data_IF_451998270241
#
_entry.id   IF_451998270241
#
_cell.length_a   1.000
_cell.length_b   1.000
_cell.length_c   1.000
_cell.angle_alpha   90.00
_cell.angle_beta   90.00
_cell.angle_gamma   90.00
#
_symmetry.space_group_name_H-M   'P 1'
#
loop_
_entity.id
_entity.type
_entity.pdbx_description
1 polymer ?
#
# COMPACT_ATOMS: atom_id res chain seq x y z
N UNK A 1 -17.18 -3.33 -14.31
CA UNK A 1 -16.31 -2.75 -14.72
C UNK A 1 -15.53 -2.23 -13.65
N UNK A 2 -15.57 -1.64 -12.21
CA UNK A 2 -14.84 -1.41 -11.24
C UNK A 2 -13.82 -2.27 -10.85
N UNK A 3 -14.87 -3.38 -10.39
CA UNK A 3 -14.28 -4.74 -9.95
C UNK A 3 -13.55 -5.45 -10.53
N UNK A 4 -13.61 -5.74 -11.70
CA UNK A 4 -13.25 -6.30 -12.90
C UNK A 4 -11.45 -5.78 -13.14
N UNK A 5 -11.49 -4.74 -13.09
CA UNK A 5 -10.09 -3.49 -12.76
C UNK A 5 -9.04 -4.74 -11.80
N UNK A 6 -9.61 -4.79 -11.02
CA UNK A 6 -8.56 -5.39 -10.00
C UNK A 6 -8.77 -6.97 -9.77
N UNK A 7 -9.19 -7.42 -10.47
CA UNK A 7 -8.53 -9.26 -10.94
C UNK A 7 -8.14 -8.99 -11.91
N UNK A 8 -8.26 -8.32 -13.39
CA UNK A 8 -7.15 -8.17 -14.50
C UNK A 8 -6.11 -8.01 -14.10
N UNK A 9 -6.04 -6.98 -13.09
CA UNK A 9 -4.85 -6.02 -12.59
C UNK A 9 -4.40 -6.79 -11.56
N UNK A 10 -4.35 -7.83 -10.83
CA UNK A 10 -4.24 -8.60 -9.88
C UNK A 10 -2.69 -9.02 -9.85
N UNK A 11 -1.62 -9.03 -10.74
CA UNK A 11 -0.48 -9.12 -10.85
C UNK A 11 0.39 -7.67 -10.89
N UNK A 12 -0.46 -7.04 -11.41
CA UNK A 12 0.54 -5.72 -11.38
C UNK A 12 0.87 -4.97 -10.19
N UNK A 13 0.00 -5.76 -9.07
CA UNK A 13 0.51 -5.23 -7.48
C UNK A 13 1.48 -6.07 -6.77
N UNK A 14 1.89 -7.02 -7.42
CA UNK A 14 3.08 -7.19 -7.14
C UNK A 14 4.39 -6.22 -6.55
N UNK A 15 3.73 -5.63 -7.42
CA UNK A 15 5.23 -4.31 -7.00
C UNK A 15 4.59 -3.93 -5.39
N UNK A 16 3.72 -3.94 -4.77
CA UNK A 16 3.59 -3.33 -3.69
C UNK A 16 4.46 -4.56 -2.44
N UNK A 17 4.67 -5.73 -3.14
CA UNK A 17 5.37 -6.49 -2.04
C UNK A 17 6.86 -6.38 -1.87
N UNK A 18 8.03 -5.47 -3.33
CA UNK A 18 9.17 -5.28 -2.93
C UNK A 18 8.96 -3.63 -1.83
N UNK A 19 7.76 -2.97 -2.31
CA UNK A 19 7.54 -1.54 -1.83
C UNK A 19 7.23 -1.95 -0.25
N UNK A 20 6.54 -2.69 0.30
CA UNK A 20 6.25 -3.11 1.67
C UNK A 20 8.00 -4.01 2.17
N UNK A 21 7.91 -4.41 1.82
CA UNK A 21 9.44 -5.66 1.90
C UNK A 21 10.54 -4.36 2.26
N UNK A 22 11.04 -3.18 1.51
CA UNK A 22 11.80 -2.21 1.77
C UNK A 22 11.40 -0.87 2.48
N UNK A 23 10.31 -1.28 2.89
CA UNK A 23 9.41 0.19 3.36
C UNK A 23 10.12 0.57 5.03
N UNK A 24 10.86 -0.55 5.96
CA UNK A 24 11.21 -0.43 6.76
C UNK A 24 12.46 0.01 6.70
N UNK A 25 13.50 -0.17 6.08
CA UNK A 25 14.88 0.43 5.38
C UNK A 25 14.49 1.81 5.04
N UNK A 26 13.90 2.15 3.78
CA UNK A 26 13.22 3.52 3.69
C UNK A 26 13.18 4.41 4.90
N UNK A 27 12.22 4.18 5.43
CA UNK A 27 11.94 4.84 7.44
C UNK A 27 13.13 4.81 8.16
N UNK A 28 14.30 4.25 8.13
CA UNK A 28 15.35 4.28 8.95
C UNK A 28 16.37 4.85 8.22
N UNK A 29 16.35 5.12 6.70
CA UNK A 29 17.38 5.96 5.70
C UNK A 29 16.83 7.32 6.17
N UNK A 30 15.43 7.62 5.79
CA UNK A 30 14.72 8.45 6.23
C UNK A 30 15.14 9.36 7.50
N UNK A 31 14.94 8.44 9.08
CA UNK A 31 15.24 9.00 10.19
C UNK A 31 16.79 9.49 10.28
N UNK A 32 17.71 8.72 9.48
CA UNK A 32 19.30 8.98 9.67
C UNK A 32 19.28 10.29 8.95
N UNK A 33 18.68 10.26 7.64
CA UNK A 33 18.54 11.82 6.74
C UNK A 33 17.78 12.92 7.91
N UNK A 34 17.31 12.61 8.71
CA UNK A 34 16.52 13.83 9.50
C UNK A 34 17.59 14.05 10.60
N UNK A 35 18.38 13.40 11.12
CA UNK A 35 19.21 13.87 12.26
C UNK A 35 20.46 14.53 11.67
N UNK A 36 20.50 14.59 10.28
CA UNK A 36 21.50 15.66 9.66
C UNK A 36 20.83 16.53 9.41
N UNK A 37 21.89 17.92 9.89
CA UNK A 37 20.67 19.32 10.09
C UNK A 37 20.76 20.29 8.50
N UNK A 38 21.69 19.41 7.72
CA UNK A 38 21.68 19.84 6.06
C UNK A 38 20.46 19.29 5.35
N UNK A 39 20.65 17.89 5.73
CA UNK A 39 19.28 17.22 4.83
C UNK A 39 17.92 16.92 5.08
N UNK A 40 17.80 17.81 7.13
CA UNK A 40 16.61 17.48 7.21
C UNK A 40 15.75 18.78 7.02
N UNK A 41 17.28 20.19 6.65
CA UNK A 41 16.40 21.11 6.09
C UNK A 41 15.85 21.61 4.53
N UNK A 42 16.90 20.26 3.53
CA UNK A 42 16.69 20.15 2.35
C UNK A 42 15.36 19.78 2.45
N UNK A 43 14.55 18.51 3.15
CA UNK A 43 13.59 17.72 3.32
C UNK A 43 12.27 19.20 3.31
N UNK A 44 12.34 20.23 4.82
CA UNK A 44 11.12 21.39 4.78
C UNK A 44 11.31 22.30 3.93
N UNK A 45 12.38 22.38 2.99
CA UNK A 45 12.16 23.46 2.26
C UNK A 45 11.70 23.05 0.95
N UNK A 46 11.85 21.55 0.64
CA UNK A 46 11.00 20.80 -0.61
C UNK A 46 9.55 20.53 -0.43
N UNK A 47 9.53 20.21 1.30
CA UNK A 47 7.31 20.12 1.72
C UNK A 47 6.63 21.32 1.82
N UNK A 48 7.65 22.52 1.47
CA UNK A 48 7.22 24.31 1.80
C UNK A 48 7.07 24.33 0.18
N UNK A 49 8.29 24.23 -0.52
CA UNK A 49 8.08 24.58 -2.11
C UNK A 49 7.18 24.01 -2.97
N UNK A 50 6.55 22.94 -2.73
CA UNK A 50 5.90 21.61 -3.45
C UNK A 50 4.15 22.03 -1.98
N UNK A 51 4.15 23.01 -1.23
CA UNK A 51 2.79 23.27 -0.52
C UNK A 51 2.38 22.10 -0.25
N UNK A 52 3.12 20.75 0.36
CA UNK A 52 2.60 19.37 0.62
C UNK A 52 2.27 19.54 2.26
N UNK A 53 1.32 19.50 2.56
CA UNK A 53 0.76 18.90 3.99
C UNK A 53 1.19 18.16 4.86
N UNK A 54 1.69 16.93 4.19
CA UNK A 54 2.73 16.14 5.23
C UNK A 54 3.59 15.81 4.80
N UNK A 55 5.00 15.35 5.90
CA UNK A 55 6.33 15.40 5.82
C UNK A 55 6.44 13.97 4.65
N UNK A 56 7.56 13.84 4.01
CA UNK A 56 7.87 12.74 3.51
C UNK A 56 7.83 11.34 3.77
N UNK A 57 7.80 11.11 5.11
CA UNK A 57 7.64 10.12 5.79
C UNK A 57 5.90 9.63 5.56
N UNK A 58 5.02 10.33 5.65
CA UNK A 58 3.75 10.29 5.87
C UNK A 58 2.99 9.67 4.26
N UNK A 59 3.85 10.30 3.47
CA UNK A 59 4.12 9.93 1.77
C UNK A 59 4.32 8.54 1.61
N UNK A 60 5.39 8.21 2.24
CA UNK A 60 5.99 7.09 2.07
C UNK A 60 5.67 5.60 2.63
N UNK A 61 4.53 6.50 3.61
CA UNK A 61 3.11 4.79 4.16
C UNK A 61 1.84 5.35 3.10
N UNK A 62 2.28 6.14 2.35
CA UNK A 62 0.46 6.11 1.34
C UNK A 62 0.48 4.23 0.70
N UNK A 63 1.21 4.33 -0.14
CA UNK A 63 1.41 2.49 -0.87
C UNK A 63 0.93 1.72 0.29
N UNK A 64 1.76 1.42 1.66
CA UNK A 64 1.58 0.33 2.37
C UNK A 64 0.37 0.37 3.45
N UNK A 65 -0.42 1.88 3.32
CA UNK A 65 -1.94 1.22 4.16
C UNK A 65 -2.89 1.36 2.42
N UNK A 66 -2.55 2.11 1.21
CA UNK A 66 -4.04 1.57 0.18
C UNK A 66 -3.96 0.32 0.14
N UNK A 67 -2.51 -0.59 0.01
CA UNK A 67 -2.92 -1.76 -0.81
C UNK A 67 -3.96 -2.57 0.42
N UNK A 68 -3.56 -2.24 1.84
CA UNK A 68 -4.56 -2.92 2.50
C UNK A 68 -6.05 -2.08 2.68
N UNK A 69 -6.28 -1.13 1.88
CA UNK A 69 -7.70 -0.41 1.86
C UNK A 69 -8.27 -1.55 0.66
N UNK A 70 -7.90 -1.89 -0.09
CA UNK A 70 -9.05 -2.41 -1.47
C UNK A 70 -10.00 -3.42 -1.30
N UNK A 71 -9.39 -4.27 -0.10
CA UNK A 71 -10.32 -5.36 -0.12
C UNK A 71 -11.71 -4.78 1.01
N UNK A 72 -11.20 -3.41 1.31
CA UNK A 72 -12.04 -2.73 2.78
C UNK A 72 -13.18 -1.84 2.06
N UNK A 73 -12.51 -1.64 1.09
CA UNK A 73 -13.56 -0.57 -0.21
C UNK A 73 -14.33 -1.48 -0.84
N UNK A 74 -13.74 -2.50 -1.21
CA UNK A 74 -14.74 -3.74 -1.98
C UNK A 74 -15.73 -4.03 -1.18
N UNK A 75 -15.49 -4.20 0.06
CA UNK A 75 -16.36 -4.79 1.40
C UNK A 75 -17.51 -4.00 1.01
N UNK A 76 -17.42 -2.89 1.14
CA UNK A 76 -17.81 -1.46 1.36
C UNK A 76 -19.44 -1.56 -0.18
N UNK A 77 -18.23 -1.86 -0.91
CA UNK A 77 -19.26 -1.58 -2.69
C UNK A 77 -20.24 -3.16 -2.22
N UNK A 78 -19.76 -4.31 -1.51
CA UNK A 78 -20.69 -5.18 -1.54
C UNK A 78 -21.85 -5.39 -0.86
N UNK A 79 -21.36 -4.27 0.46
CA UNK A 79 -22.09 -4.15 1.36
C UNK A 79 -23.63 -3.64 1.11
N UNK A 80 -23.54 -2.42 -0.45
CA UNK A 80 -25.07 -2.01 -0.84
C UNK A 80 -24.99 -2.33 -1.87
N UNK A 81 -24.77 -3.57 -2.70
CA UNK A 81 -25.32 -3.94 -3.93
C UNK A 81 -26.47 -4.88 -3.31
N UNK A 82 -27.73 -5.46 -4.43
CA UNK A 82 -28.32 -6.17 -4.10
C UNK A 82 -27.66 -7.80 -5.12
N UNK A 83 -28.10 -8.74 -4.08
CA UNK A 83 -27.22 -9.42 -4.94
C UNK A 83 -27.85 -10.40 -6.03
N UNK A 84 -28.84 -10.09 -6.68
CA UNK A 84 -29.48 -10.44 -8.15
C UNK A 84 -28.54 -9.19 -8.75
N UNK A 85 -28.13 -8.45 -8.49
CA UNK A 85 -27.38 -7.52 -9.72
C UNK A 85 -26.58 -8.07 -10.36
N UNK A 86 -26.40 -7.74 -11.98
CA UNK A 86 -25.33 -8.44 -12.42
C UNK A 86 -23.98 -7.54 -12.38
N UNK A 87 -22.98 -9.39 -12.13
CA UNK A 87 -21.77 -8.69 -11.57
C UNK A 87 -21.41 -8.61 -10.24
N UNK A 88 -22.31 -8.81 -9.89
CA UNK A 88 -22.10 -9.01 -8.33
C UNK A 88 -20.99 -10.23 -7.72
N UNK A 89 -20.78 -11.30 -8.33
CA UNK A 89 -20.16 -11.79 -8.47
C UNK A 89 -18.66 -11.83 -8.45
N UNK A 90 -18.35 -11.02 -9.55
CA UNK A 90 -17.49 -9.77 -10.08
C UNK A 90 -16.80 -9.36 -8.75
N UNK A 91 -17.68 -8.72 -8.17
CA UNK A 91 -17.45 -7.85 -6.94
C UNK A 91 -16.81 -8.90 -5.97
N UNK A 92 -16.85 -9.91 -5.78
CA UNK A 92 -16.77 -11.23 -4.47
C UNK A 92 -15.04 -11.78 -4.97
N UNK A 93 -14.96 -11.79 -5.99
CA UNK A 93 -13.78 -12.41 -6.95
C UNK A 93 -12.95 -11.02 -6.74
N UNK A 94 -13.13 -10.16 -6.72
CA UNK A 94 -12.19 -8.55 -6.64
C UNK A 94 -12.01 -8.66 -5.06
N UNK A 95 -13.11 -8.56 -4.41
CA UNK A 95 -12.51 -8.68 -2.47
C UNK A 95 -11.85 -10.01 -2.43
N UNK A 96 -12.05 -11.32 -2.99
CA UNK A 96 -10.88 -12.30 -2.42
C UNK A 96 -9.49 -12.30 -2.96
N UNK A 97 -9.30 -11.97 -4.32
CA UNK A 97 -8.06 -11.14 -4.79
C UNK A 97 -7.43 -10.41 -4.39
N UNK A 98 -8.13 -9.34 -3.81
CA UNK A 98 -7.44 -8.32 -3.00
C UNK A 98 -6.96 -8.74 -1.41
N UNK A 99 -7.88 -9.46 -1.12
CA UNK A 99 -7.62 -10.36 0.29
C UNK A 99 -6.02 -11.10 -0.13
N UNK A 100 -6.24 -12.07 -1.58
CA UNK A 100 -5.07 -12.50 -1.22
C UNK A 100 -3.26 -11.70 -1.35
N UNK A 101 -3.67 -10.60 -2.44
CA UNK A 101 -2.47 -9.52 -2.38
C UNK A 101 -1.95 -9.38 -1.13
N UNK A 102 -3.47 -8.74 -0.39
CA UNK A 102 -2.91 -8.54 1.21
C UNK A 102 -1.89 -9.61 2.12
N UNK A 103 -2.38 -10.46 1.30
CA UNK A 103 -2.48 -11.78 2.86
C UNK A 103 -0.80 -11.89 2.16
N UNK A 104 -0.16 -12.28 0.78
CA UNK A 104 0.60 -12.55 -0.13
C UNK A 104 1.94 -11.48 0.82
N UNK A 105 1.36 -10.43 0.19
CA UNK A 105 2.60 -8.83 1.29
C UNK A 105 2.94 -9.15 2.58
N UNK A 106 2.12 -9.31 3.19
CA UNK A 106 2.48 -10.00 4.68
C UNK A 106 3.13 -10.68 5.34
N UNK A 107 2.98 -12.20 4.33
CA UNK A 107 3.65 -13.25 4.37
C UNK A 107 5.29 -12.79 4.25
N UNK A 108 5.43 -12.49 3.00
CA UNK A 108 6.74 -11.68 2.51
C UNK A 108 7.30 -11.01 3.34
N UNK A 109 6.24 -9.71 3.59
CA UNK A 109 7.22 -8.75 4.64
C UNK A 109 7.47 -9.74 6.08
N UNK A 110 6.95 -10.93 6.17
CA UNK A 110 7.02 -11.90 7.70
C UNK A 110 8.48 -12.66 7.42
N UNK A 111 8.64 -13.03 5.92
CA UNK A 111 9.80 -13.73 5.58
C UNK A 111 11.11 -13.10 5.32
N UNK A 112 11.01 -12.09 4.45
CA UNK A 112 12.16 -10.81 4.80
C UNK A 112 12.97 -10.58 6.43
N UNK A 113 11.80 -9.96 7.13
CA UNK A 113 12.12 -9.77 8.45
C UNK A 113 12.70 -10.89 9.05
N UNK A 114 12.20 -11.95 9.22
CA UNK A 114 13.25 -13.34 9.16
C UNK A 114 14.47 -13.48 9.26
N UNK A 115 14.92 -13.93 7.46
CA UNK A 115 15.64 -13.66 7.12
C UNK A 115 16.60 -12.29 7.36
N UNK A 116 16.28 -11.16 7.60
CA UNK A 116 17.34 -10.06 7.65
C UNK A 116 18.00 -10.34 9.43
N UNK A 117 17.10 -11.33 10.63
CA UNK A 117 17.72 -11.59 11.56
C UNK A 117 18.87 -12.50 11.65
N UNK A 118 18.48 -13.24 10.82
CA UNK A 118 19.38 -14.34 10.60
C UNK A 118 20.89 -14.49 10.41
#
# INVERSE_FOLDING_TARGET
>A
AIADCFVSKSEDFHIYTQYCTNYPRSVAVLTECMRNKMLAKFFRERQEALQHSLPLGSYLLKPVQRILKYHLLLHEIENHLDKDTEGYDVVLDAIDTMQRVAWHINDMKRKHEHAIRL
#
